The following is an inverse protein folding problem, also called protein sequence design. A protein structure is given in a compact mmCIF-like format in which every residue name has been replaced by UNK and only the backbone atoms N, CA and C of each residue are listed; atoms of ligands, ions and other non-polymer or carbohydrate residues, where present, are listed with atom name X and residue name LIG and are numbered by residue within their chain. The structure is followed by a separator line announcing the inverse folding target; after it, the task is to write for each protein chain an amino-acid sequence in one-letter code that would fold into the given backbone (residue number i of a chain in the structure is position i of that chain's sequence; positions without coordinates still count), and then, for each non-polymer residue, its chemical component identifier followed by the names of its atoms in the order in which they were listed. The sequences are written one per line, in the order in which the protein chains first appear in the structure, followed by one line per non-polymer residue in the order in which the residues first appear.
data_IF_196403616694
#
_entry.id   IF_196403616694
#
_cell.length_a   1.000
_cell.length_b   1.000
_cell.length_c   1.000
_cell.angle_alpha   90.00
_cell.angle_beta   90.00
_cell.angle_gamma   90.00
#
_symmetry.space_group_name_H-M   'P 1'
#
loop_
_entity.id
_entity.type
_entity.pdbx_description
1 polymer ?
#
# COMPACT_ATOMS: atom_id res chain seq x y z
N UNK A 1 -7.52 -40.31 3.01
CA UNK A 1 -7.21 -38.41 3.08
C UNK A 1 -5.86 -38.17 3.70
N UNK A 2 -5.20 -37.73 2.90
CA UNK A 2 -3.71 -37.33 3.66
C UNK A 2 -4.39 -35.72 4.31
N UNK A 3 -4.26 -35.85 6.03
CA UNK A 3 -4.63 -34.48 6.31
C UNK A 3 -3.24 -33.88 6.01
N UNK A 4 -3.10 -32.49 5.17
CA UNK A 4 -2.18 -31.69 4.78
C UNK A 4 -2.51 -31.03 5.24
N UNK A 5 -2.40 -30.44 6.56
CA UNK A 5 -3.02 -29.28 7.42
C UNK A 5 -1.57 -28.09 8.11
N UNK A 6 -1.30 -27.64 7.15
CA UNK A 6 -0.20 -26.23 7.11
C UNK A 6 -0.58 -25.37 7.96
N UNK A 7 0.37 -25.99 9.73
CA UNK A 7 0.12 -24.65 10.43
C UNK A 7 1.08 -23.14 10.64
N UNK A 8 0.38 -21.63 10.73
CA UNK A 8 1.15 -20.85 10.32
C UNK A 8 0.86 -19.99 11.49
N UNK A 9 2.02 -20.18 12.74
CA UNK A 9 2.40 -19.30 13.34
C UNK A 9 2.89 -17.81 13.58
N UNK A 10 2.68 -16.86 13.84
CA UNK A 10 2.50 -15.47 13.52
C UNK A 10 2.84 -14.82 14.81
N UNK A 11 4.39 -14.06 14.70
CA UNK A 11 5.00 -13.36 15.86
C UNK A 11 5.15 -12.22 15.90
N UNK A 12 4.36 -11.41 16.95
CA UNK A 12 4.96 -9.70 16.72
C UNK A 12 5.89 -8.96 16.62
N UNK A 13 6.03 -8.10 15.75
CA UNK A 13 6.84 -7.39 14.80
C UNK A 13 7.88 -6.86 16.42
N UNK A 14 8.63 -5.73 16.49
CA UNK A 14 9.34 -4.91 17.20
C UNK A 14 8.67 -4.20 16.77
N UNK A 15 8.32 -3.15 17.72
CA UNK A 15 7.72 -1.70 17.72
C UNK A 15 8.64 -0.78 17.81
N UNK A 16 9.98 -0.92 17.82
CA UNK A 16 10.88 0.18 17.72
C UNK A 16 11.46 0.31 15.67
N UNK A 17 10.51 -1.31 15.08
CA UNK A 17 11.06 -0.82 14.28
C UNK A 17 10.08 -1.15 13.28
N UNK A 18 8.94 -0.07 13.16
CA UNK A 18 7.54 -0.48 12.38
C UNK A 18 7.92 -0.67 10.76
N UNK A 19 9.02 -0.97 10.18
CA UNK A 19 9.51 -1.51 8.80
C UNK A 19 8.30 -2.92 8.51
N UNK A 20 8.84 -3.60 9.96
CA UNK A 20 8.99 -5.20 10.28
C UNK A 20 7.59 -5.34 9.86
N UNK A 21 6.36 -4.87 10.63
CA UNK A 21 5.23 -5.02 9.85
C UNK A 21 5.05 -5.28 8.57
N UNK A 22 5.46 -4.33 7.83
CA UNK A 22 5.42 -4.36 6.06
C UNK A 22 6.42 -5.79 5.61
N UNK A 23 7.32 -6.10 6.16
CA UNK A 23 7.63 -7.09 5.79
C UNK A 23 7.47 -8.36 5.91
N UNK A 24 7.02 -8.23 7.50
CA UNK A 24 5.80 -9.55 7.37
C UNK A 24 4.48 -9.44 6.69
N UNK A 25 3.52 -8.46 6.36
CA UNK A 25 2.64 -8.72 5.69
C UNK A 25 2.74 -9.19 4.13
N UNK A 26 4.54 -8.80 3.84
CA UNK A 26 4.79 -9.25 2.31
C UNK A 26 4.86 -10.53 2.35
N UNK A 27 5.51 -11.46 3.65
CA UNK A 27 6.32 -12.15 3.81
C UNK A 27 4.57 -13.14 3.72
N UNK A 28 3.98 -12.81 4.24
CA UNK A 28 2.38 -13.68 4.50
C UNK A 28 1.79 -13.72 3.08
N UNK A 29 1.50 -12.50 2.11
CA UNK A 29 1.14 -12.20 0.99
C UNK A 29 1.52 -13.32 0.00
N UNK A 30 3.22 -13.40 0.00
CA UNK A 30 3.68 -14.45 -1.03
C UNK A 30 3.13 -16.05 -0.22
N UNK A 31 3.09 -16.13 1.16
CA UNK A 31 2.86 -17.52 1.86
C UNK A 31 1.27 -18.00 1.42
N UNK A 32 0.45 -16.90 1.19
CA UNK A 32 -0.34 -16.95 0.53
C UNK A 32 -1.14 -17.47 -0.75
N UNK A 33 -0.13 -16.40 -1.70
CA UNK A 33 0.05 -16.84 -3.07
C UNK A 33 0.42 -18.15 -3.46
N UNK A 34 1.43 -18.68 -2.80
CA UNK A 34 2.30 -19.92 -2.72
C UNK A 34 0.97 -20.93 -2.76
N UNK A 35 0.12 -20.61 -1.43
CA UNK A 35 -0.90 -21.30 -1.12
C UNK A 35 -2.03 -21.40 -2.13
N UNK A 36 -2.26 -20.45 -2.64
CA UNK A 36 -3.14 -20.63 -3.72
C UNK A 36 -3.09 -21.10 -5.09
N UNK A 37 -1.75 -20.72 -5.63
CA UNK A 37 -0.99 -21.98 -6.74
C UNK A 37 -1.22 -23.06 -6.44
N UNK A 38 -1.37 -23.95 -5.24
CA UNK A 38 -1.60 -25.59 -4.90
C UNK A 38 -2.72 -25.88 -6.12
N UNK A 39 -2.63 -27.17 -6.35
CA UNK A 39 -3.47 -28.13 -7.10
C UNK A 39 -4.68 -28.40 -6.07
N UNK A 40 -4.23 -28.13 -4.49
CA UNK A 40 -5.43 -28.76 -3.80
C UNK A 40 -5.56 -27.20 -2.77
N UNK A 41 -6.09 -27.40 -1.90
CA UNK A 41 -6.85 -26.13 -1.12
C UNK A 41 -6.23 -26.82 0.70
N UNK A 42 -4.87 -26.42 1.16
CA UNK A 42 -4.77 -26.83 2.43
C UNK A 42 -5.85 -26.37 3.40
N UNK A 43 -5.57 -27.25 4.35
CA UNK A 43 -6.20 -26.29 5.88
C UNK A 43 -5.39 -25.90 6.14
N UNK A 44 -5.21 -24.48 6.79
CA UNK A 44 -4.44 -23.54 7.35
C UNK A 44 -4.83 -23.47 8.45
N UNK A 45 -5.00 -23.32 9.61
CA UNK A 45 -4.56 -23.44 11.10
C UNK A 45 -3.56 -21.58 10.90
N UNK A 46 -3.96 -21.05 11.50
CA UNK A 46 -3.09 -19.52 11.88
C UNK A 46 -3.20 -19.34 13.47
N UNK A 47 -1.96 -19.22 13.51
CA UNK A 47 -1.57 -18.80 15.45
C UNK A 47 -1.28 -17.64 15.57
N UNK A 48 -1.61 -16.40 16.23
CA UNK A 48 -1.24 -15.08 16.71
C UNK A 48 -0.18 -15.88 18.08
N UNK A 49 1.06 -15.54 18.08
CA UNK A 49 1.60 -16.32 19.26
C UNK A 49 2.44 -14.91 19.77
N UNK A 50 2.13 -15.30 21.03
CA UNK A 50 2.89 -14.15 21.83
C UNK A 50 2.23 -12.60 21.98
N UNK A 51 2.71 -11.80 22.65
CA UNK A 51 1.82 -10.92 23.19
C UNK A 51 1.61 -9.77 22.01
N UNK A 52 0.34 -9.61 21.11
CA UNK A 52 -0.12 -8.35 20.12
C UNK A 52 -0.73 -7.55 20.66
N UNK A 53 -0.49 -7.45 22.24
CA UNK A 53 -1.34 -6.17 22.63
C UNK A 53 -0.35 -5.48 23.48
N UNK A 54 -0.44 -4.47 24.03
CA UNK A 54 0.60 -3.56 24.98
C UNK A 54 -0.07 -3.93 26.30
N UNK A 55 0.86 -3.65 27.67
CA UNK A 55 0.68 -4.07 28.91
C UNK A 55 -0.64 -3.68 29.29
N UNK A 56 -1.32 -2.21 28.35
CA UNK A 56 -2.97 -1.89 29.02
C UNK A 56 -3.66 -2.58 28.44
N UNK A 57 -3.66 -3.88 27.39
CA UNK A 57 -4.65 -4.43 27.04
C UNK A 57 -4.98 -4.26 25.43
N UNK A 58 -4.21 -2.77 25.28
CA UNK A 58 -4.62 -2.63 23.78
C UNK A 58 -4.09 -3.44 22.77
N UNK A 59 -4.22 -3.29 21.73
CA UNK A 59 -3.99 -3.89 20.66
C UNK A 59 -3.00 -2.95 19.85
N UNK A 60 -1.44 -4.03 19.48
CA UNK A 60 -0.71 -2.85 19.20
C UNK A 60 -0.71 -2.67 17.32
N UNK A 61 -0.44 -1.44 17.62
CA UNK A 61 -0.47 -0.80 16.18
C UNK A 61 1.12 -0.02 16.53
N UNK A 62 2.34 -0.98 15.51
CA UNK A 62 3.29 0.00 15.12
C UNK A 62 3.01 0.98 13.85
N UNK A 63 2.21 1.08 13.09
CA UNK A 63 2.43 1.78 12.05
C UNK A 63 0.76 2.64 11.94
N UNK A 64 1.05 3.91 13.01
CA UNK A 64 -0.01 4.66 12.87
C UNK A 64 -0.47 5.27 11.57
N UNK A 65 -2.49 4.83 11.42
CA UNK A 65 -2.70 5.35 10.32
C UNK A 65 -3.46 6.54 10.80
N UNK A 66 -3.42 8.06 9.75
CA UNK A 66 -4.05 9.03 10.71
C UNK A 66 -5.66 9.22 10.23
N UNK A 67 -6.48 8.46 9.78
CA UNK A 67 -7.63 8.03 9.19
C UNK A 67 -8.20 6.70 10.16
N UNK A 68 -7.74 5.51 10.17
CA UNK A 68 -8.62 5.10 10.84
C UNK A 68 -7.35 3.97 11.80
N UNK A 69 -7.88 3.58 12.98
CA UNK A 69 -6.55 2.78 14.10
C UNK A 69 -7.27 0.97 13.60
N UNK A 70 -5.61 0.68 13.25
CA UNK A 70 -5.43 -0.62 12.80
C UNK A 70 -4.21 -1.30 13.23
N UNK A 71 -4.73 -2.30 13.96
CA UNK A 71 -3.59 -3.49 14.48
C UNK A 71 -2.94 -3.93 13.88
N UNK A 72 -1.94 -4.51 14.29
CA UNK A 72 -0.81 -4.76 13.39
C UNK A 72 -1.40 -6.47 13.24
N UNK A 73 -1.80 -7.13 14.27
CA UNK A 73 -2.85 -8.03 13.69
C UNK A 73 -3.83 -8.64 13.10
N UNK A 74 -4.35 -7.61 12.51
CA UNK A 74 -4.88 -7.28 11.28
C UNK A 74 -4.41 -7.25 9.99
N UNK A 75 -3.18 -6.51 9.88
CA UNK A 75 -2.58 -6.15 8.99
C UNK A 75 -1.95 -7.81 8.67
N UNK A 76 -1.52 -8.46 9.23
CA UNK A 76 -0.80 -9.72 8.66
C UNK A 76 -1.50 -10.84 8.77
N UNK A 77 -3.12 -10.59 9.38
CA UNK A 77 -4.43 -11.34 9.17
C UNK A 77 -5.10 -11.49 7.94
N UNK A 78 -5.03 -10.43 7.72
CA UNK A 78 -5.91 -10.43 6.53
C UNK A 78 -5.90 -10.78 5.14
N UNK A 79 -4.63 -10.90 4.84
CA UNK A 79 -4.22 -12.12 3.53
C UNK A 79 -5.07 -13.22 3.47
N UNK A 80 -4.88 -13.78 4.77
CA UNK A 80 -5.78 -15.50 4.68
C UNK A 80 -6.73 -15.39 4.82
N UNK A 81 -7.76 -14.09 4.26
CA UNK A 81 -9.62 -14.40 3.79
C UNK A 81 -9.48 -14.58 2.39
N UNK A 82 -8.04 -14.53 1.25
CA UNK A 82 -7.90 -14.84 0.29
C UNK A 82 -7.80 -16.95 -0.18
N UNK A 83 -8.17 -17.21 1.08
CA UNK A 83 -7.95 -18.46 1.29
C UNK A 83 -9.68 -19.37 1.57
N UNK A 84 -9.63 -20.26 0.91
CA UNK A 84 -11.04 -20.79 0.91
C UNK A 84 -11.49 -21.51 2.22
N UNK A 85 -10.16 -22.79 2.53
CA UNK A 85 -10.04 -23.38 3.39
C UNK A 85 -8.98 -22.87 4.99
N UNK A 86 -9.13 -21.61 5.29
CA UNK A 86 -8.63 -21.49 6.70
C UNK A 86 -9.26 -21.17 7.77
N UNK A 87 -8.46 -21.48 8.83
CA UNK A 87 -8.86 -21.29 10.77
C UNK A 87 -8.05 -20.40 11.18
N UNK A 88 -8.21 -19.68 12.07
CA UNK A 88 -7.33 -18.76 13.04
C UNK A 88 -7.34 -19.26 14.67
N UNK A 89 -6.45 -19.77 15.55
CA UNK A 89 -6.63 -19.62 16.36
C UNK A 89 -6.09 -18.56 17.53
N UNK A 90 -6.48 -17.88 18.15
CA UNK A 90 -5.66 -16.80 19.14
C UNK A 90 -5.44 -17.48 20.23
N UNK A 91 -4.25 -17.40 20.81
CA UNK A 91 -3.73 -17.98 22.54
C UNK A 91 -4.20 -17.01 23.21
N UNK A 92 -4.63 -17.89 24.41
CA UNK A 92 -5.58 -17.77 25.38
C UNK A 92 -4.94 -16.74 25.98
N UNK A 93 -3.38 -16.37 26.26
CA UNK A 93 -2.89 -15.11 26.54
C UNK A 93 -3.60 -13.52 25.63
N UNK A 94 -3.98 -13.74 24.85
CA UNK A 94 -4.94 -12.39 23.81
C UNK A 94 -6.31 -12.67 23.86
N UNK A 95 -6.68 -13.96 25.08
CA UNK A 95 -7.99 -14.38 25.02
C UNK A 95 -8.45 -13.28 26.28
N UNK A 96 -7.87 -12.67 26.99
CA UNK A 96 -8.35 -12.16 28.50
C UNK A 96 -8.79 -10.25 27.70
N UNK A 97 -8.56 -10.46 26.27
CA UNK A 97 -8.65 -8.99 26.21
C UNK A 97 -9.78 -9.00 24.84
N UNK A 98 -9.91 -10.59 24.03
CA UNK A 98 -10.71 -10.69 23.33
C UNK A 98 -12.21 -11.75 23.53
N UNK A 99 -11.63 -12.49 24.48
CA UNK A 99 -12.55 -13.27 25.19
C UNK A 99 -14.10 -12.63 25.71
N UNK A 100 -14.76 -12.09 25.08
CA UNK A 100 -16.53 -12.62 25.42
C UNK A 100 -16.90 -13.73 23.91
N UNK A 101 -15.43 -14.69 23.90
CA UNK A 101 -15.39 -15.40 22.64
C UNK A 101 -15.69 -16.92 22.88
N UNK A 102 -16.33 -17.33 24.06
CA UNK A 102 -16.10 -19.00 24.19
C UNK A 102 -17.36 -19.18 23.68
N UNK A 103 -18.38 -19.27 22.46
CA UNK A 103 -19.51 -19.96 22.04
C UNK A 103 -20.06 -19.78 20.82
N UNK A 104 -18.72 -19.82 19.99
CA UNK A 104 -18.29 -19.72 18.31
C UNK A 104 -18.12 -21.17 18.27
N UNK A 105 -19.67 -22.39 17.46
CA UNK A 105 -19.46 -23.51 17.38
C UNK A 105 -18.68 -24.00 15.81
N UNK A 106 -18.79 -24.91 15.49
CA UNK A 106 -17.81 -25.67 14.17
C UNK A 106 -18.19 -25.65 13.19
N UNK A 107 -18.30 -24.14 12.77
CA UNK A 107 -18.22 -23.33 11.42
C UNK A 107 -17.60 -22.49 10.90
N UNK A 108 -17.26 -22.47 9.56
CA UNK A 108 -15.83 -21.74 8.72
C UNK A 108 -15.63 -19.73 9.51
N UNK A 109 -15.02 -20.21 10.71
CA UNK A 109 -14.90 -19.04 11.99
C UNK A 109 -14.41 -18.13 11.53
N UNK A 110 -13.23 -18.05 10.49
CA UNK A 110 -12.41 -16.89 10.16
C UNK A 110 -12.99 -15.51 9.62
N UNK A 111 -13.80 -15.56 8.87
CA UNK A 111 -14.42 -14.25 7.89
C UNK A 111 -15.43 -13.71 8.92
N UNK A 112 -16.65 -14.51 9.88
CA UNK A 112 -16.95 -14.06 11.06
C UNK A 112 -16.38 -13.82 12.20
N UNK A 113 -15.34 -14.47 12.35
CA UNK A 113 -14.31 -13.51 13.84
C UNK A 113 -13.60 -13.28 13.12
N UNK A 114 -13.25 -12.72 12.11
CA UNK A 114 -12.25 -11.20 11.55
C UNK A 114 -14.09 -10.30 11.97
N UNK A 115 -15.00 -10.22 11.19
CA UNK A 115 -16.15 -9.61 11.32
C UNK A 115 -16.53 -9.24 12.52
N UNK A 116 -16.47 -10.39 13.88
CA UNK A 116 -16.71 -9.82 15.46
C UNK A 116 -15.45 -8.79 15.74
N UNK A 117 -14.64 -9.48 15.48
CA UNK A 117 -12.91 -8.84 16.00
C UNK A 117 -13.35 -7.09 15.61
N UNK A 118 -13.66 -6.99 14.44
CA UNK A 118 -13.63 -5.89 13.85
C UNK A 118 -15.22 -4.61 14.29
N UNK A 119 -16.24 -5.43 14.39
CA UNK A 119 -17.46 -4.65 15.57
C UNK A 119 -17.09 -4.38 16.88
N UNK A 120 -15.90 -4.70 17.33
CA UNK A 120 -15.64 -4.23 18.56
C UNK A 120 -14.67 -3.36 18.92
N UNK A 121 -13.39 -3.17 18.22
CA UNK A 121 -12.42 -2.57 18.02
C UNK A 121 -12.49 -0.96 17.39
N UNK A 122 -14.13 -0.75 17.24
CA UNK A 122 -14.44 0.75 16.52
C UNK A 122 -14.84 1.52 17.77
N UNK A 123 -14.49 2.87 18.05
CA UNK A 123 -15.63 3.72 18.88
C UNK A 123 -16.19 4.83 17.77
N UNK A 124 -15.99 4.45 16.57
CA UNK A 124 -16.68 5.28 15.78
C UNK A 124 -18.15 4.63 14.78
N UNK A 125 -18.88 4.36 15.19
CA UNK A 125 -19.88 2.94 14.84
C UNK A 125 -20.56 3.54 13.33
N UNK A 126 -20.45 4.17 13.00
CA UNK A 126 -21.51 4.86 11.45
C UNK A 126 -21.39 4.09 10.55
N UNK A 127 -19.94 4.22 10.11
CA UNK A 127 -19.64 3.53 8.86
C UNK A 127 -19.03 2.25 8.29
N UNK A 128 -18.61 1.66 9.66
CA UNK A 128 -18.30 0.25 9.63
C UNK A 128 -19.57 -0.57 9.86
N UNK A 129 -20.37 -0.18 10.86
CA UNK A 129 -21.67 -0.87 11.34
C UNK A 129 -22.71 -1.04 10.32
N UNK A 130 -22.61 -0.03 8.77
CA UNK A 130 -23.62 0.02 8.17
C UNK A 130 -22.78 -0.98 7.14
N UNK A 131 -21.75 -1.33 7.06
CA UNK A 131 -21.16 -2.05 6.17
C UNK A 131 -21.24 -3.64 6.19
N UNK A 132 -21.40 -3.57 8.31
CA UNK A 132 -21.40 -5.02 8.88
C UNK A 132 -22.63 -5.23 8.59
N UNK A 133 -23.88 -4.61 8.33
CA UNK A 133 -25.17 -5.06 8.68
C UNK A 133 -25.39 -5.36 7.11
N UNK A 134 -24.25 -4.90 6.05
CA UNK A 134 -24.93 -4.90 4.66
C UNK A 134 -23.90 -6.19 4.54
N UNK A 135 -22.70 -6.50 4.92
CA UNK A 135 -22.31 -8.23 4.36
C UNK A 135 -23.09 -9.42 5.31
N UNK A 136 -24.27 -9.45 5.48
CA UNK A 136 -25.22 -10.51 5.79
C UNK A 136 -25.24 -11.66 4.60
N UNK A 137 -24.97 -11.14 3.17
CA UNK A 137 -24.68 -11.97 2.35
C UNK A 137 -23.42 -12.35 2.29
N UNK A 138 -23.40 -13.33 1.82
CA UNK A 138 -21.43 -13.92 1.49
C UNK A 138 -20.79 -13.72 0.22
N UNK A 139 -21.84 -12.93 -0.67
CA UNK A 139 -21.70 -12.42 -1.90
C UNK A 139 -20.94 -10.67 -1.52
N UNK A 140 -21.36 -9.80 -0.69
CA UNK A 140 -21.05 -8.98 -0.05
C UNK A 140 -19.50 -9.16 0.74
N UNK A 141 -19.47 -9.97 1.42
CA UNK A 141 -18.06 -10.14 1.82
C UNK A 141 -17.15 -10.08 1.23
N UNK A 142 -17.21 -10.59 0.10
CA UNK A 142 -15.78 -10.76 -0.76
C UNK A 142 -15.26 -9.70 -1.68
N UNK A 143 -15.87 -8.72 -2.13
CA UNK A 143 -15.86 -7.39 -2.22
C UNK A 143 -15.15 -6.69 -0.98
N UNK A 144 -15.62 -6.89 0.22
CA UNK A 144 -15.32 -6.34 1.38
C UNK A 144 -13.77 -6.48 1.88
N UNK A 145 -13.43 -7.67 1.75
CA UNK A 145 -12.24 -8.44 1.68
C UNK A 145 -11.47 -7.54 1.06
N UNK A 146 -11.46 -7.77 -0.13
CA UNK A 146 -10.92 -7.28 -1.92
C UNK A 146 -10.86 -5.52 -1.07
N UNK A 147 -11.74 -4.83 -1.37
CA UNK A 147 -11.47 -3.30 -0.47
C UNK A 147 -10.57 -3.41 0.15
N UNK A 148 -10.34 -3.80 1.67
CA UNK A 148 -9.77 -4.21 2.74
C UNK A 148 -7.67 -4.48 2.28
N UNK A 149 -7.89 -5.70 1.98
CA UNK A 149 -6.87 -5.55 0.93
C UNK A 149 -5.89 -4.94 0.51
N UNK A 150 -6.77 -4.31 -0.48
CA UNK A 150 -6.39 -2.83 -1.58
C UNK A 150 -6.14 -1.86 -0.39
N UNK A 151 -7.28 -1.43 -0.26
CA UNK A 151 -6.68 -0.38 1.28
C UNK A 151 -5.42 -0.48 2.40
N UNK A 152 -5.31 -1.62 2.77
CA UNK A 152 -4.08 -2.26 3.58
C UNK A 152 -2.92 -2.10 3.07
N UNK A 153 -2.86 -2.42 1.56
CA UNK A 153 -1.80 -2.40 0.54
C UNK A 153 -1.43 -0.98 0.58
N UNK A 154 -2.48 -0.04 -0.17
CA UNK A 154 -2.28 1.45 -0.48
C UNK A 154 -1.51 2.04 0.71
N UNK A 155 -2.08 1.78 2.14
CA UNK A 155 -1.79 2.52 3.47
C UNK A 155 -0.34 2.26 3.71
N UNK A 156 0.34 0.63 3.33
CA UNK A 156 1.66 0.74 3.73
C UNK A 156 1.98 0.84 3.12
N UNK A 157 2.17 0.57 1.85
CA UNK A 157 2.71 1.40 0.49
C UNK A 157 3.05 3.27 0.71
N UNK A 158 2.47 3.86 1.20
CA UNK A 158 2.24 4.91 0.89
C UNK A 158 2.88 5.33 2.25
N UNK A 159 2.59 4.40 3.49
CA UNK A 159 3.16 4.80 4.85
C UNK A 159 4.81 4.56 4.93
N UNK A 160 5.35 3.76 4.22
CA UNK A 160 6.65 3.27 3.72
C UNK A 160 7.75 4.32 3.49
N UNK A 161 6.83 5.57 2.63
CA UNK A 161 7.79 6.31 2.77
C UNK A 161 8.15 7.31 3.42
N UNK A 162 7.59 7.65 4.59
CA UNK A 162 7.69 8.14 6.15
C UNK A 162 8.05 7.62 7.07
N UNK A 163 8.13 6.18 6.92
CA UNK A 163 8.41 5.00 8.17
C UNK A 163 9.89 5.29 8.35
N UNK A 164 10.17 5.54 9.90
CA UNK A 164 11.19 5.22 10.48
C UNK A 164 11.92 3.67 10.55
N UNK A 165 13.41 3.79 11.04
CA UNK A 165 13.74 2.50 11.46
C UNK A 165 14.31 1.08 10.26
N UNK A 166 15.73 0.84 10.52
CA UNK A 166 16.23 -0.22 9.27
C UNK A 166 15.27 -0.68 8.43
N UNK A 167 14.60 -1.98 9.13
CA UNK A 167 13.87 -2.67 7.96
C UNK A 167 12.90 -1.59 7.21
N UNK A 168 11.94 -0.37 7.31
CA UNK A 168 11.85 0.31 6.85
C UNK A 168 13.02 1.08 5.27
N UNK A 169 14.01 1.47 5.73
CA UNK A 169 14.99 1.81 4.86
C UNK A 169 15.50 0.82 3.66
N UNK A 170 16.06 -0.64 4.12
CA UNK A 170 15.84 -1.72 3.53
C UNK A 170 14.64 -1.64 2.31
N UNK A 171 13.67 -1.61 3.07
CA UNK A 171 12.37 -2.08 2.34
C UNK A 171 11.94 -1.18 1.06
N UNK A 172 12.09 0.30 1.28
CA UNK A 172 12.16 1.50 0.39
C UNK A 172 13.42 1.49 -0.84
N UNK A 173 14.43 1.01 0.15
CA UNK A 173 15.97 0.78 -1.23
C UNK A 173 15.28 -0.41 -2.49
N UNK A 174 14.96 -1.62 -1.43
CA UNK A 174 14.38 -2.32 -2.30
C UNK A 174 13.18 -2.13 -3.44
N UNK A 175 12.58 -1.25 -2.36
CA UNK A 175 11.16 -0.82 -3.59
C UNK A 175 11.39 0.08 -4.75
N UNK A 176 12.54 0.93 -4.78
CA UNK A 176 12.88 2.10 -5.47
C UNK A 176 14.29 1.04 -6.48
N UNK A 177 14.80 0.43 -6.10
CA UNK A 177 15.32 -0.80 -7.35
C UNK A 177 15.17 -1.50 -8.32
N UNK A 178 13.75 -1.55 -7.47
CA UNK A 178 12.85 -2.27 -8.59
C UNK A 178 11.44 -1.35 -9.43
N UNK A 179 12.06 -0.08 -9.36
CA UNK A 179 10.72 1.04 -9.98
C UNK A 179 10.80 0.42 -11.53
N UNK A 180 11.93 0.32 -11.68
CA UNK A 180 12.25 0.12 -13.64
C UNK A 180 12.26 -1.60 -13.32
N UNK A 181 11.75 -2.25 -14.78
CA UNK A 181 12.81 -3.34 -15.30
C UNK A 181 14.44 -3.07 -15.45
N UNK A 182 15.32 -4.08 -15.58
CA UNK A 182 16.17 -3.96 -16.14
C UNK A 182 16.31 -3.80 -17.18
N UNK A 183 15.45 -3.65 -17.80
CA UNK A 183 15.01 -3.27 -19.68
C UNK A 183 15.17 -2.11 -19.72
N UNK A 184 15.04 -1.97 -21.54
CA UNK A 184 15.22 -0.75 -22.31
C UNK A 184 13.90 -0.12 -22.17
N UNK A 185 12.91 -1.00 -21.99
CA UNK A 185 11.42 -0.55 -21.95
C UNK A 185 11.58 -0.09 -20.14
N UNK A 186 11.27 0.86 -19.71
CA UNK A 186 11.25 1.93 -18.51
C UNK A 186 9.75 1.63 -18.13
N UNK A 187 9.41 0.30 -17.61
CA UNK A 187 8.49 -0.04 -17.25
C UNK A 187 8.61 -1.26 -16.31
N UNK A 188 7.84 -1.59 -15.41
CA UNK A 188 7.66 -1.80 -13.90
C UNK A 188 6.66 -2.29 -13.94
N UNK A 189 6.21 -3.35 -13.21
CA UNK A 189 5.50 -4.04 -12.49
C UNK A 189 4.89 -3.56 -11.34
N UNK A 190 5.89 -2.55 -11.02
CA UNK A 190 5.01 -1.86 -9.03
C UNK A 190 4.63 -0.44 -9.82
N UNK A 191 4.82 0.24 -11.05
CA UNK A 191 4.38 1.55 -11.44
C UNK A 191 2.92 0.75 -12.64
N UNK A 192 2.84 -0.60 -12.56
CA UNK A 192 1.93 -0.83 -13.60
C UNK A 192 0.64 -1.11 -11.90
N UNK A 193 1.13 -1.64 -10.93
CA UNK A 193 0.14 -2.07 -10.28
C UNK A 193 -0.08 -0.49 -9.33
N UNK A 194 1.10 0.12 -9.29
CA UNK A 194 0.59 1.61 -8.96
C UNK A 194 -0.45 2.11 -9.58
N UNK A 195 -0.21 2.73 -10.79
CA UNK A 195 -1.22 2.71 -12.26
C UNK A 195 -2.43 2.15 -11.93
N UNK A 196 -2.47 0.65 -11.61
CA UNK A 196 -3.74 -0.08 -11.80
C UNK A 196 -4.24 0.12 -10.28
N UNK A 197 -3.97 0.45 -9.26
CA UNK A 197 -4.49 1.03 -7.71
C UNK A 197 -5.03 2.47 -7.84
N UNK A 198 -4.19 3.35 -8.49
CA UNK A 198 -5.03 4.50 -8.31
C UNK A 198 -6.36 4.52 -9.33
N UNK A 199 -6.03 3.99 -10.43
CA UNK A 199 -7.29 3.55 -11.59
C UNK A 199 -8.56 3.30 -11.25
N UNK A 200 -8.15 2.11 -10.63
CA UNK A 200 -9.30 1.18 -9.78
C UNK A 200 -10.14 1.66 -8.05
N UNK A 201 -8.95 2.56 -7.43
CA UNK A 201 -9.30 2.69 -6.14
C UNK A 201 -8.93 4.43 -6.07
N UNK A 202 -9.19 5.22 -7.23
CA UNK A 202 -8.37 6.45 -6.82
C UNK A 202 -9.29 6.95 -5.53
N UNK A 203 -10.37 6.72 -4.80
CA UNK A 203 -10.80 7.11 -3.79
C UNK A 203 -10.69 6.59 -2.35
N UNK A 204 -9.84 5.57 -2.37
CA UNK A 204 -8.84 4.86 -1.42
C UNK A 204 -7.63 5.23 -1.21
N UNK A 205 -6.99 5.84 -2.92
CA UNK A 205 -5.51 6.23 -2.62
C UNK A 205 -5.56 7.65 -2.39
N UNK A 206 -6.45 8.50 -2.78
CA UNK A 206 -6.94 9.73 -2.27
C UNK A 206 -6.79 10.14 -0.59
N UNK A 207 -7.60 8.95 -0.03
CA UNK A 207 -7.50 9.22 1.40
C UNK A 207 -6.36 9.09 1.92
N UNK A 208 -5.82 8.13 1.55
CA UNK A 208 -4.42 7.78 2.28
C UNK A 208 -3.19 9.20 1.22
N UNK A 209 -3.07 9.18 0.06
CA UNK A 209 -2.03 10.31 -0.39
C UNK A 209 -2.47 11.23 -1.20
N UNK A 210 -3.12 12.17 -0.58
CA UNK A 210 -3.91 13.11 -1.20
C UNK A 210 -3.38 13.98 -2.15
N UNK A 211 -3.84 14.39 -3.42
CA UNK A 211 -3.17 14.83 -4.44
C UNK A 211 -2.00 14.08 -4.94
N UNK A 212 -1.66 12.73 -4.68
CA UNK A 212 -0.72 12.28 -4.98
C UNK A 212 0.48 12.60 -5.00
N UNK A 213 0.66 13.01 -3.87
CA UNK A 213 1.90 13.77 -3.13
C UNK A 213 2.71 13.05 -2.74
N UNK A 214 2.95 12.17 -1.74
CA UNK A 214 3.56 10.46 -1.70
C UNK A 214 4.31 9.48 -3.13
N UNK A 215 3.03 9.83 -4.07
CA UNK A 215 3.98 8.68 -5.54
C UNK A 215 4.42 9.60 -5.93
N UNK A 216 4.41 10.74 -6.43
CA UNK A 216 5.34 11.65 -6.72
C UNK A 216 6.21 11.95 -6.38
N UNK A 217 6.74 12.18 -5.41
CA UNK A 217 7.81 12.32 -4.20
C UNK A 217 9.01 10.75 -4.26
N UNK A 218 7.77 9.69 -4.51
CA UNK A 218 8.66 8.51 -4.57
C UNK A 218 9.27 7.95 -5.99
N UNK A 219 8.51 8.63 -7.28
CA UNK A 219 8.58 8.37 -8.30
C UNK A 219 9.78 9.38 -8.57
N UNK A 220 10.05 10.81 -8.25
CA UNK A 220 11.11 11.57 -8.43
C UNK A 220 12.32 11.06 -7.35
N UNK A 221 12.21 10.42 -6.38
CA UNK A 221 13.07 9.75 -5.85
C UNK A 221 14.03 8.50 -6.38
N UNK A 222 13.06 8.13 -6.77
CA UNK A 222 13.81 6.97 -7.73
C UNK A 222 14.61 7.06 -8.51
N UNK A 223 14.34 8.39 -9.65
CA UNK A 223 14.91 8.82 -10.53
C UNK A 223 16.35 9.37 -10.13
N UNK A 224 16.10 10.48 -8.86
CA UNK A 224 17.38 10.64 -8.47
C UNK A 224 18.24 10.01 -7.82
N UNK A 225 17.82 9.03 -7.05
CA UNK A 225 18.48 7.69 -6.51
C UNK A 225 19.41 7.61 -7.11
N UNK A 226 18.63 6.48 -8.48
CA UNK A 226 19.52 5.75 -9.62
C UNK A 226 20.72 6.82 -10.24
N UNK A 227 20.19 7.91 -10.54
CA UNK A 227 21.62 8.88 -10.76
C UNK A 227 22.46 9.12 -10.17
N UNK A 228 21.97 9.19 -8.69
CA UNK A 228 23.56 9.68 -7.71
C UNK A 228 24.13 7.93 -7.58
N UNK A 229 23.46 6.97 -7.81
CA UNK A 229 24.21 5.73 -7.66
C UNK A 229 25.02 5.66 -9.22
N UNK A 230 24.53 5.82 -9.97
CA UNK A 230 25.30 5.75 -11.41
C UNK A 230 26.53 6.87 -11.38
N UNK A 231 26.40 8.20 -11.08
CA UNK A 231 27.51 8.63 -11.09
C UNK A 231 28.12 8.88 -10.16
N UNK A 232 27.83 7.78 -8.93
CA UNK A 232 28.96 7.41 -8.10
C UNK A 232 29.78 6.21 -8.53
N UNK A 233 29.38 5.91 -9.68
CA UNK A 233 30.05 4.40 -10.37
C UNK A 233 31.26 4.86 -10.64
N UNK A 234 30.86 5.94 -11.68
CA UNK A 234 32.12 6.37 -13.11
C UNK A 234 32.77 7.24 -12.50
N UNK A 235 32.99 7.48 -11.21
CA UNK A 235 34.31 8.55 -10.94
C UNK A 235 34.25 9.94 -11.38
N UNK A 236 32.68 10.35 -12.47
CA UNK A 236 32.80 11.45 -13.10
C UNK A 236 31.95 12.63 -12.26
N UNK A 237 32.15 13.55 -12.53
CA UNK A 237 31.34 15.08 -12.21
C UNK A 237 29.66 14.34 -12.34
N UNK A 238 28.78 13.94 -11.72
CA UNK A 238 27.43 14.23 -11.64
C UNK A 238 26.62 14.72 -13.11
N UNK A 239 27.53 15.60 -13.69
CA UNK A 239 26.84 16.72 -14.74
C UNK A 239 27.13 16.05 -16.05
N UNK A 240 28.32 14.90 -16.18
CA UNK A 240 28.33 14.18 -17.33
C UNK A 240 28.18 13.09 -17.55
N UNK A 241 26.85 12.33 -16.45
CA UNK A 241 26.55 10.94 -16.82
C UNK A 241 24.58 10.94 -17.46
N UNK A 242 25.03 10.74 -18.46
CA UNK A 242 23.25 10.50 -19.13
C UNK A 242 22.42 10.57 -18.29
N UNK A 243 21.25 11.03 -18.05
CA UNK A 243 20.28 10.91 -17.12
C UNK A 243 18.89 10.10 -17.56
N UNK A 244 19.80 8.94 -18.35
CA UNK A 244 19.07 7.42 -19.17
C UNK A 244 20.28 6.75 -19.42
N UNK A 245 20.99 6.18 -18.37
CA UNK A 245 21.56 5.01 -18.30
C UNK A 245 20.84 3.78 -17.60
N UNK A 246 20.53 2.71 -18.66
CA UNK A 246 20.15 1.31 -18.24
C UNK A 246 19.86 1.32 -16.61
N UNK A 247 18.24 0.61 -16.42
CA UNK A 247 18.17 0.51 -14.84
C UNK A 247 18.89 -0.13 -14.42
N UNK A 248 19.42 -0.58 -13.64
CA UNK A 248 20.82 -1.45 -12.93
C UNK A 248 19.93 -1.29 -11.67
N UNK A 249 19.30 -2.45 -10.61
CA UNK A 249 18.42 -3.22 -9.97
C UNK A 249 19.49 -3.54 -8.91
N UNK A 250 20.33 -4.33 -9.50
CA UNK A 250 21.58 -5.43 -8.99
C UNK A 250 22.67 -4.39 -8.25
N UNK A 251 22.84 -3.22 -8.14
CA UNK A 251 23.87 -2.48 -7.20
C UNK A 251 23.54 -1.62 -6.73
N UNK A 252 22.25 -1.73 -6.66
CA UNK A 252 21.26 -0.59 -5.18
C UNK A 252 21.51 -0.95 -3.96
N UNK A 253 21.94 -2.62 -3.87
CA UNK A 253 22.38 -2.77 -2.51
C UNK A 253 23.89 -2.46 -2.16
N UNK A 254 24.86 -2.63 -3.06
CA UNK A 254 25.80 -2.54 -2.72
C UNK A 254 25.91 -1.07 -2.65
N UNK A 255 25.68 0.52 -3.45
CA UNK A 255 25.55 1.49 -2.81
C UNK A 255 24.95 2.36 -1.93
N UNK A 256 23.88 1.46 -1.77
CA UNK A 256 23.15 2.01 -0.35
C UNK A 256 22.78 0.94 0.50
N UNK A 257 23.87 0.16 1.24
CA UNK A 257 23.91 -0.97 2.00
C UNK A 257 22.81 -1.14 3.16
N UNK A 258 23.23 0.53 3.72
CA UNK A 258 21.68 1.07 5.11
C UNK A 258 20.60 1.21 4.63
N UNK A 259 20.08 1.15 3.36
CA UNK A 259 18.97 1.47 2.79
C UNK A 259 18.86 3.11 2.17
N UNK A 260 17.75 3.43 2.15
CA UNK A 260 17.20 4.97 2.14
C UNK A 260 16.43 5.17 3.11
N UNK A 261 16.80 6.78 3.87
CA UNK A 261 16.40 7.18 4.73
C UNK A 261 14.77 7.86 4.60
N UNK A 262 14.31 8.30 5.03
CA UNK A 262 12.44 8.98 4.80
C UNK A 262 12.61 9.91 3.31
N UNK A 263 11.30 9.58 2.45
CA UNK A 263 11.48 10.28 1.82
C UNK A 263 10.54 11.66 2.00
N UNK A 264 11.23 12.83 2.79
CA UNK A 264 10.67 14.06 2.37
C UNK A 264 11.08 15.12 1.44
N UNK A 265 10.55 16.02 1.54
CA UNK A 265 10.34 16.95 0.74
C UNK A 265 11.57 17.92 0.71
N UNK A 266 12.36 17.65 2.23
CA UNK A 266 13.64 18.63 2.18
C UNK A 266 14.67 17.72 1.91
N UNK A 267 14.45 16.42 2.03
CA UNK A 267 15.67 15.63 1.83
C UNK A 267 15.46 15.18 0.10
N UNK A 268 14.51 15.40 -0.54
CA UNK A 268 15.01 14.87 -1.84
C UNK A 268 14.99 16.44 -2.25
N UNK A 269 14.41 18.10 -2.11
CA UNK A 269 15.47 19.04 -2.56
C UNK A 269 16.44 18.99 -1.97
N UNK A 270 17.07 18.54 -1.17
CA UNK A 270 18.76 18.72 -0.88
C UNK A 270 19.85 17.94 -1.61
N UNK A 271 18.99 16.76 -2.34
CA UNK A 271 19.21 15.92 -3.17
C UNK A 271 19.19 16.71 -4.67
N UNK A 272 18.10 17.51 -4.99
CA UNK A 272 17.87 18.13 -6.24
C UNK A 272 18.77 19.01 -6.17
N UNK A 273 19.00 20.00 -5.20
CA UNK A 273 20.17 21.38 -5.22
C UNK A 273 21.44 20.84 -5.44
N UNK A 274 21.55 19.70 -4.85
CA UNK A 274 23.21 19.24 -5.55
C UNK A 274 23.23 18.44 -7.32
N UNK A 275 22.10 18.46 -7.69
CA UNK A 275 22.19 18.48 -9.19
C UNK A 275 21.65 19.05 -10.13
N UNK A 276 20.95 20.51 -9.69
CA UNK A 276 20.91 21.34 -10.95
C UNK A 276 20.47 21.63 -12.06
N UNK A 277 19.44 22.10 -12.06
CA UNK A 277 18.91 22.95 -13.87
C UNK A 277 18.70 21.88 -14.82
N UNK A 278 19.31 20.68 -15.00
CA UNK A 278 19.38 19.83 -16.22
C UNK A 278 18.44 18.74 -15.75
N UNK A 279 18.28 18.32 -14.69
CA UNK A 279 17.40 17.38 -14.36
C UNK A 279 16.14 17.75 -13.85
N UNK A 280 16.35 19.12 -13.80
CA UNK A 280 14.75 19.85 -13.24
C UNK A 280 13.77 19.63 -14.81
N UNK A 281 14.23 19.92 -15.73
CA UNK A 281 13.87 19.76 -17.14
C UNK A 281 13.27 18.72 -16.97
N UNK A 282 13.84 17.82 -17.38
CA UNK A 282 13.48 16.24 -17.36
C UNK A 282 12.90 16.05 -16.18
N UNK A 283 13.19 15.96 -14.96
CA UNK A 283 11.98 15.18 -13.90
C UNK A 283 10.70 15.99 -13.91
N UNK A 284 10.64 17.27 -14.44
CA UNK A 284 9.13 17.98 -14.96
C UNK A 284 8.71 17.25 -16.01
N UNK A 285 9.53 16.62 -17.28
CA UNK A 285 8.91 16.19 -18.31
C UNK A 285 8.47 15.16 -18.30
N UNK A 286 8.52 14.16 -16.98
CA UNK A 286 8.65 12.83 -16.56
C UNK A 286 7.60 12.81 -15.53
N UNK A 287 7.32 14.09 -14.78
CA UNK A 287 6.02 14.27 -13.77
C UNK A 287 5.01 14.28 -15.08
N UNK A 288 5.44 15.41 -15.89
CA UNK A 288 4.47 15.59 -16.66
C UNK A 288 4.33 14.57 -17.64
N UNK A 289 5.07 13.69 -17.60
CA UNK A 289 4.49 12.46 -18.28
C UNK A 289 3.62 11.63 -17.69
N UNK A 290 3.79 11.17 -16.37
CA UNK A 290 3.57 11.11 -15.32
C UNK A 290 2.01 11.11 -15.57
N UNK A 291 1.85 12.17 -14.94
CA UNK A 291 0.30 13.00 -15.33
C UNK A 291 -0.28 13.08 -16.38
N UNK A 292 0.08 13.11 -17.67
CA UNK A 292 -0.45 12.77 -19.12
C UNK A 292 -0.47 11.37 -19.05
N UNK A 293 -0.05 10.18 -18.43
CA UNK A 293 -0.57 8.85 -18.26
C UNK A 293 -1.79 8.57 -17.90
N UNK A 294 -1.14 9.21 -16.15
CA UNK A 294 -2.69 9.27 -15.57
C UNK A 294 -4.04 9.95 -16.00
N UNK A 295 -3.97 10.99 -17.28
CA UNK A 295 -4.51 11.68 -17.65
C UNK A 295 -5.32 11.03 -18.58
N UNK A 296 -4.73 9.97 -19.49
CA UNK A 296 -4.91 9.50 -20.92
C UNK A 296 -5.71 8.14 -20.33
N UNK A 297 -5.64 8.05 -19.58
CA UNK A 297 -5.96 6.18 -18.60
C UNK A 297 -7.24 6.95 -17.93
N UNK A 298 -7.71 7.99 -17.89
CA UNK A 298 -8.95 8.33 -17.86
C UNK A 298 -9.21 8.72 -16.40
N UNK A 299 -7.78 8.78 -15.62
CA UNK A 299 -7.86 8.43 -13.89
C UNK A 299 -8.38 10.00 -13.05
N UNK A 300 -8.22 11.03 -14.20
CA UNK A 300 -8.23 12.55 -13.36
C UNK A 300 -9.56 13.20 -15.06
N UNK A 301 -10.45 13.69 -14.16
CA UNK A 301 -11.33 14.71 -15.03
C UNK A 301 -10.44 15.38 -15.64
N UNK A 302 -10.98 16.06 -16.82
CA UNK A 302 -10.24 17.20 -17.71
C UNK A 302 -9.57 18.31 -16.90
N UNK A 303 -8.42 18.00 -16.56
CA UNK A 303 -8.23 19.60 -15.85
C UNK A 303 -7.41 19.84 -17.07
N UNK A 304 -8.48 21.54 -17.71
CA UNK A 304 -7.92 22.31 -18.89
C UNK A 304 -6.50 22.97 -18.33
N UNK A 305 -5.64 22.46 -18.36
CA UNK A 305 -4.32 23.42 -17.82
C UNK A 305 -3.97 24.43 -19.17
N UNK A 306 -4.68 25.50 -18.97
CA UNK A 306 -4.05 26.53 -20.04
C UNK A 306 -2.95 27.16 -19.36
N UNK A 307 -1.83 27.39 -20.28
CA UNK A 307 -0.67 28.06 -19.95
C UNK A 307 -0.58 29.73 -19.71
N UNK A 308 -1.13 29.81 -18.68
CA UNK A 308 -1.18 31.43 -18.11
C UNK A 308 0.37 32.37 -18.68
N UNK A 309 0.02 33.44 -19.22
CA UNK A 309 1.30 33.62 -19.59
C UNK A 309 2.68 34.39 -18.43
N UNK A 310 2.41 34.01 -16.99
CA UNK A 310 3.55 33.81 -16.43
C UNK A 310 3.53 33.12 -15.34
N UNK A 311 3.30 31.66 -15.59
CA UNK A 311 3.79 29.97 -15.63
C UNK A 311 3.92 29.63 -13.99
N UNK A 312 2.86 30.49 -13.44
CA UNK A 312 1.39 30.30 -12.62
C UNK A 312 0.65 29.41 -12.93
N UNK A 313 0.56 27.43 -12.51
CA UNK A 313 -0.40 27.06 -12.52
C UNK A 313 -1.83 27.61 -12.03
N UNK A 314 -3.34 27.62 -12.40
CA UNK A 314 -4.35 27.81 -12.17
C UNK A 314 -5.36 26.46 -12.14
N UNK A 315 -5.94 26.46 -11.27
CA UNK A 315 -7.05 25.58 -11.03
C UNK A 315 -8.24 26.02 -11.14
N UNK A 316 -9.24 25.67 -12.33
CA UNK A 316 -10.39 26.14 -12.60
C UNK A 316 -11.21 25.40 -12.21
N UNK A 317 -12.21 25.79 -11.16
CA UNK A 317 -12.97 25.20 -10.91
C UNK A 317 -14.49 23.83 -11.51
N UNK A 318 -14.29 23.51 -10.68
CA UNK A 318 -15.05 21.70 -11.34
C UNK A 318 -16.66 22.61 -11.87
N UNK A 319 -17.20 22.33 -12.88
CA UNK A 319 -18.60 22.52 -13.39
C UNK A 319 -19.08 21.20 -13.08
N UNK A 320 -20.50 21.77 -11.92
CA UNK A 320 -20.87 20.53 -11.69
C UNK A 320 -21.85 19.84 -13.20
N UNK A 321 -22.07 18.47 -13.55
CA UNK A 321 -22.88 17.90 -14.44
C UNK A 321 -23.89 18.02 -13.93
N UNK A 322 -25.07 18.82 -14.38
CA UNK A 322 -26.53 18.83 -14.16
C UNK A 322 -26.85 17.44 -14.82
N UNK A 323 -27.81 16.66 -14.27
CA UNK A 323 -28.27 15.28 -14.65
C UNK A 323 -29.10 15.29 -15.91
N UNK A 324 -29.75 14.65 -16.73
CA UNK A 324 -30.73 14.68 -17.23
C UNK A 324 -32.11 14.86 -17.19
N UNK A 325 -32.99 15.85 -17.29
CA UNK A 325 -33.79 16.13 -17.02
C UNK A 325 -34.87 15.04 -17.73
N UNK A 326 -35.44 14.15 -16.94
CA UNK A 326 -36.22 12.85 -16.84
C UNK A 326 -38.14 13.55 -17.23
N UNK A 327 -38.13 13.47 -18.99
CA UNK A 327 -39.37 13.86 -19.41
C UNK A 327 -40.35 13.05 -19.04
N UNK A 328 -41.16 13.46 -18.37
CA UNK A 328 -42.63 12.17 -18.01
C UNK A 328 -43.52 12.38 -19.14
N UNK A 329 -43.55 11.12 -20.21
CA UNK A 329 -44.95 11.02 -21.01
C UNK A 329 -45.98 10.66 -20.14
N UNK A 330 -47.30 11.31 -20.04
CA UNK A 330 -48.21 10.72 -19.45
C UNK A 330 -49.13 10.05 -20.56
N UNK A 331 -49.38 9.07 -20.96
CA UNK A 331 -50.13 8.56 -21.68
C UNK A 331 -51.87 8.40 -20.90
N UNK A 332 -52.64 9.13 -21.51
CA UNK A 332 -54.51 8.73 -21.19
C UNK A 332 -54.51 7.41 -21.58
#
# INVERSE_FOLDING_TARGET
MRDDTVYAGIRPSNSNDPGRIILLSERVNKFIKLLTELSYTPCVPVGLIWRWCHHDGKAKESIRNPIEYRPDYEIVLMPFTQLSNWGYSISEDLSTVIVNESKLSKEPVAKRSMISLLRKHDPNRSERQYFLNTASDLVDSKWLFERWLTETRIFLDTRLDTLPGETAMLLRCRRLAHWFEDSTECKSQYEEQLLTDICNNLHIFMKHDPRLAQARLRHRSAILTHHQICAEKVDTNPRGVPICQPWDSSVWASARPDGIGTLSCAETMTNEVMIVFDIYSFLNEQIAQFLRDLHWWGCIPRMSLTRGGHGRLRVLGVKSLKGPAGGVKNTT
#
